data_IF_951466830729
#
_entry.id   IF_951466830729
#
_cell.length_a   1.000
_cell.length_b   1.000
_cell.length_c   1.000
_cell.angle_alpha   90.00
_cell.angle_beta   90.00
_cell.angle_gamma   90.00
#
_symmetry.space_group_name_H-M   'P 1'
#
loop_
_entity.id
_entity.type
_entity.pdbx_description
1 polymer ?
#
# COMPACT_ATOMS: atom_id res chain seq x y z
N UNK A 1 31.25 11.62 -12.74
CA UNK A 1 30.78 12.92 -12.27
C UNK A 1 30.61 12.89 -10.87
N UNK A 2 31.56 14.74 -10.69
CA UNK A 2 31.33 15.34 -9.54
C UNK A 2 30.19 15.37 -8.91
N UNK A 3 29.81 15.16 -7.27
CA UNK A 3 28.10 14.96 -6.98
C UNK A 3 28.53 16.62 -6.68
N UNK A 4 27.09 17.31 -6.87
CA UNK A 4 27.10 18.88 -6.55
C UNK A 4 26.37 18.68 -5.53
N UNK A 5 26.76 18.90 -4.42
CA UNK A 5 25.80 18.81 -3.08
C UNK A 5 24.94 20.58 -2.64
N UNK A 6 23.53 20.70 -3.09
CA UNK A 6 23.39 22.08 -2.27
C UNK A 6 22.97 21.70 -0.86
N UNK A 7 22.82 22.63 0.15
CA UNK A 7 22.72 22.69 1.30
C UNK A 7 22.03 23.56 1.66
N UNK A 8 20.92 23.66 2.52
CA UNK A 8 20.30 24.97 2.89
C UNK A 8 19.57 24.91 4.65
N UNK A 9 19.77 25.73 5.75
CA UNK A 9 19.53 25.20 6.84
C UNK A 9 17.90 25.22 6.99
N UNK A 10 17.72 24.67 7.68
CA UNK A 10 16.36 24.70 8.20
C UNK A 10 15.39 24.29 9.60
N UNK A 11 14.87 25.38 10.11
CA UNK A 11 14.51 26.01 11.57
C UNK A 11 13.44 25.24 12.01
N UNK A 12 13.03 23.43 12.17
CA UNK A 12 12.16 23.16 12.55
C UNK A 12 12.39 22.10 12.77
N UNK A 13 11.98 20.87 13.53
CA UNK A 13 12.24 19.91 13.81
C UNK A 13 11.12 19.17 12.56
N UNK A 14 11.49 18.25 11.82
CA UNK A 14 11.19 17.31 10.78
C UNK A 14 10.66 16.20 11.02
N UNK A 15 9.62 16.13 10.89
CA UNK A 15 8.78 14.78 11.11
C UNK A 15 8.89 14.03 9.37
N UNK A 16 9.79 13.12 9.33
CA UNK A 16 9.94 12.51 7.90
C UNK A 16 9.34 11.15 7.78
N UNK A 17 8.33 10.69 7.84
CA UNK A 17 8.29 9.09 7.57
C UNK A 17 8.42 8.11 6.57
N UNK A 18 9.18 8.84 6.45
CA UNK A 18 10.10 7.33 4.99
C UNK A 18 11.63 7.32 5.44
N UNK A 19 12.10 7.89 6.39
CA UNK A 19 13.59 8.24 6.89
C UNK A 19 14.50 7.52 5.65
N UNK A 20 14.37 7.93 4.36
CA UNK A 20 15.47 7.80 3.27
C UNK A 20 15.45 8.72 2.43
N UNK A 21 16.07 8.80 1.97
CA UNK A 21 16.73 9.83 0.40
C UNK A 21 15.62 9.03 -0.62
N UNK A 22 15.03 10.08 -1.01
CA UNK A 22 14.21 9.55 -2.58
C UNK A 22 15.19 9.88 -3.77
N UNK A 23 14.73 8.67 -4.49
CA UNK A 23 15.52 8.51 -5.41
C UNK A 23 14.44 9.64 -6.99
N UNK A 24 14.89 10.05 -7.62
CA UNK A 24 14.16 10.58 -8.59
C UNK A 24 14.55 9.69 -10.01
N UNK A 25 13.06 8.73 -10.27
CA UNK A 25 13.09 7.71 -11.06
C UNK A 25 12.41 8.28 -12.73
N UNK A 26 11.81 9.75 -12.26
CA UNK A 26 10.54 10.06 -13.35
C UNK A 26 10.99 11.26 -13.57
N UNK A 27 10.77 12.19 -14.93
CA UNK A 27 11.20 13.29 -14.95
C UNK A 27 10.66 14.64 -14.49
N UNK A 28 9.61 14.24 -13.22
CA UNK A 28 9.11 15.75 -12.85
C UNK A 28 9.78 15.38 -11.03
N UNK A 29 10.52 14.46 -10.84
CA UNK A 29 10.92 14.35 -9.40
C UNK A 29 9.32 13.92 -8.08
N UNK A 30 9.92 13.52 -7.28
CA UNK A 30 9.01 12.91 -6.24
C UNK A 30 8.09 14.89 -5.34
N UNK A 31 7.29 14.79 -5.47
CA UNK A 31 6.34 16.16 -5.03
C UNK A 31 6.43 16.24 -3.39
N UNK A 32 7.23 17.07 -2.68
CA UNK A 32 7.00 17.21 -1.10
C UNK A 32 5.67 18.42 -0.60
N UNK A 33 5.32 17.98 -0.11
CA UNK A 33 4.63 18.92 1.20
C UNK A 33 4.78 19.31 2.45
N UNK A 34 4.52 20.04 3.01
CA UNK A 34 5.39 20.26 4.54
C UNK A 34 4.02 20.93 4.88
N UNK A 35 3.41 20.62 6.67
CA UNK A 35 2.67 20.54 6.87
C UNK A 35 2.88 20.93 8.79
N UNK A 36 2.82 22.32 9.46
CA UNK A 36 3.12 22.40 10.34
C UNK A 36 2.00 21.83 11.07
N UNK A 37 2.81 21.08 12.65
CA UNK A 37 2.11 20.04 13.36
C UNK A 37 1.72 21.00 14.59
N UNK A 38 0.87 21.16 15.44
CA UNK A 38 0.17 21.48 16.59
C UNK A 38 1.53 21.52 17.65
N UNK A 39 2.47 20.84 17.63
CA UNK A 39 3.81 20.70 18.51
C UNK A 39 4.40 21.79 18.05
N UNK A 40 4.60 22.20 16.51
CA UNK A 40 5.38 22.95 16.24
C UNK A 40 6.70 22.43 15.43
N UNK A 41 6.69 21.23 15.39
CA UNK A 41 7.10 20.27 14.37
C UNK A 41 7.03 20.23 12.72
N UNK A 42 7.09 20.17 12.00
CA UNK A 42 7.03 19.96 10.67
C UNK A 42 6.55 18.74 9.78
N UNK A 43 5.80 18.35 9.77
CA UNK A 43 5.34 16.71 8.88
C UNK A 43 5.69 17.19 7.38
N UNK A 44 6.48 16.20 6.63
CA UNK A 44 6.71 15.86 5.95
C UNK A 44 5.81 15.19 5.17
N UNK A 45 5.28 15.59 3.72
CA UNK A 45 4.35 14.57 3.08
C UNK A 45 4.46 14.81 1.61
N UNK A 46 4.93 13.44 1.33
CA UNK A 46 6.01 12.93 -0.01
C UNK A 46 4.58 12.44 -0.62
N UNK A 47 4.36 12.89 -1.59
CA UNK A 47 3.02 13.13 -3.02
C UNK A 47 1.91 13.64 -2.14
N UNK A 48 1.48 14.73 -1.76
CA UNK A 48 0.60 15.24 -1.34
C UNK A 48 -0.71 15.28 -1.86
N UNK A 49 -0.93 14.96 -3.20
CA UNK A 49 -1.77 14.94 -3.83
C UNK A 49 -2.32 13.57 -4.18
N UNK A 50 -1.19 12.94 -3.86
CA UNK A 50 -1.73 11.02 -4.41
C UNK A 50 -2.98 10.39 -3.44
N UNK A 51 -3.33 10.85 -2.26
CA UNK A 51 -3.67 9.97 -1.10
C UNK A 51 -5.17 10.73 -0.58
N UNK A 52 -5.56 11.88 -1.73
CA UNK A 52 -6.69 12.77 -1.45
C UNK A 52 -7.83 11.71 -2.01
N UNK A 53 -8.07 12.36 -2.85
CA UNK A 53 -9.54 11.65 -3.34
C UNK A 53 -9.77 10.65 -4.01
N UNK A 54 -8.70 9.79 -4.49
CA UNK A 54 -8.67 8.11 -4.89
C UNK A 54 -8.55 7.19 -3.82
N UNK A 55 -8.29 7.71 -2.19
CA UNK A 55 -7.79 6.85 -1.01
C UNK A 55 -8.61 7.40 -0.06
N UNK A 56 -10.24 7.64 -0.29
CA UNK A 56 -10.56 8.14 0.84
C UNK A 56 -12.39 7.34 0.78
N UNK A 57 -13.08 6.96 1.86
CA UNK A 57 -14.24 6.20 2.00
C UNK A 57 -15.01 7.19 1.70
N UNK A 58 -15.26 8.19 1.59
CA UNK A 58 -16.16 8.92 0.94
C UNK A 58 -16.26 9.01 -0.68
N UNK A 59 -15.34 9.28 -1.24
CA UNK A 59 -15.26 9.21 -2.22
C UNK A 59 -15.56 7.94 -3.09
N UNK A 60 -15.45 7.01 -2.18
CA UNK A 60 -15.88 5.36 -2.47
C UNK A 60 -17.45 5.55 -2.57
N UNK A 61 -18.00 5.68 -1.47
CA UNK A 61 -19.13 6.20 -1.45
C UNK A 61 -19.84 6.86 -2.04
N UNK A 62 -19.83 7.83 -2.42
CA UNK A 62 -19.70 9.05 -3.81
C UNK A 62 -20.12 8.28 -5.01
N UNK A 63 -19.09 7.66 -5.51
CA UNK A 63 -19.19 7.13 -7.19
C UNK A 63 -20.14 5.31 -7.22
N UNK A 64 -20.04 4.98 -5.62
CA UNK A 64 -21.18 3.72 -5.06
C UNK A 64 -22.45 4.43 -5.65
N UNK A 65 -22.74 5.51 -5.18
CA UNK A 65 -24.09 6.08 -5.25
C UNK A 65 -24.65 6.81 -6.26
N UNK A 66 -23.37 6.90 -6.60
CA UNK A 66 -23.64 7.64 -8.61
C UNK A 66 -24.18 6.54 -9.61
N UNK A 67 -23.01 5.35 -9.48
CA UNK A 67 -23.69 4.52 -10.24
C UNK A 67 -24.92 3.86 -9.99
N UNK A 68 -25.19 3.47 -8.44
CA UNK A 68 -26.48 3.25 -8.14
C UNK A 68 -27.90 3.86 -8.97
N UNK A 69 -27.46 5.55 -9.06
CA UNK A 69 -28.89 6.12 -9.64
C UNK A 69 -28.73 5.92 -10.72
N UNK A 70 -27.00 5.89 -11.72
CA UNK A 70 -27.03 6.19 -12.85
C UNK A 70 -27.90 4.29 -13.06
N UNK A 71 -27.92 3.04 -12.40
CA UNK A 71 -27.79 1.73 -12.82
C UNK A 71 -29.40 1.60 -12.73
N UNK A 72 -30.28 2.35 -11.65
CA UNK A 72 -31.32 2.53 -11.68
C UNK A 72 -32.44 3.19 -12.25
N UNK A 73 -31.66 4.09 -13.43
CA UNK A 73 -32.34 4.52 -14.98
C UNK A 73 -32.13 3.63 -16.03
N UNK A 74 -31.70 2.45 -15.67
CA UNK A 74 -31.05 1.97 -17.38
C UNK A 74 -31.89 0.22 -17.15
N UNK A 75 -33.40 0.09 -16.36
CA UNK A 75 -33.69 -1.17 -16.20
C UNK A 75 -32.72 -1.79 -16.42
N UNK A 76 -31.66 -2.50 -15.75
CA UNK A 76 -30.99 -3.49 -15.96
C UNK A 76 -31.28 -4.44 -15.18
N UNK A 77 -31.26 -5.46 -15.90
CA UNK A 77 -31.79 -7.02 -15.07
C UNK A 77 -31.01 -7.30 -13.81
N UNK A 78 -29.62 -6.73 -13.52
CA UNK A 78 -29.39 -7.03 -12.29
C UNK A 78 -29.92 -6.04 -11.45
N UNK A 79 -29.91 -6.37 -9.91
CA UNK A 79 -30.25 -4.87 -9.09
C UNK A 79 -29.61 -3.94 -8.92
N UNK A 80 -29.48 -2.47 -9.30
CA UNK A 80 -28.74 -1.61 -9.12
C UNK A 80 -27.55 -1.84 -7.91
N UNK A 81 -28.22 -1.89 -6.61
CA UNK A 81 -27.47 -2.01 -5.56
C UNK A 81 -26.10 -3.13 -5.86
N UNK A 82 -26.23 -4.02 -6.31
CA UNK A 82 -24.98 -4.74 -7.06
C UNK A 82 -23.80 -4.16 -7.39
N UNK A 83 -24.04 -3.26 -8.18
CA UNK A 83 -23.10 -2.22 -9.11
C UNK A 83 -22.84 -1.74 -8.35
N UNK A 84 -23.14 -0.74 -7.45
CA UNK A 84 -23.13 -0.23 -6.15
C UNK A 84 -21.91 -0.70 -5.19
N UNK A 85 -22.47 -1.86 -4.86
CA UNK A 85 -21.45 -2.65 -4.10
C UNK A 85 -20.17 -3.34 -4.46
N UNK A 86 -20.25 -3.58 -6.09
CA UNK A 86 -19.42 -3.58 -6.90
C UNK A 86 -18.16 -2.59 -7.54
N UNK A 87 -18.47 -1.14 -6.95
CA UNK A 87 -17.35 -0.18 -6.84
C UNK A 87 -17.55 0.12 -5.28
N UNK A 88 -17.70 0.34 -4.32
CA UNK A 88 -17.63 0.22 -2.85
C UNK A 88 -16.90 -0.70 -2.56
N UNK A 89 -16.72 -2.09 -2.18
CA UNK A 89 -16.09 -2.60 -1.82
C UNK A 89 -14.64 -3.30 -2.42
N UNK A 90 -14.22 -3.18 -3.41
CA UNK A 90 -13.11 -2.67 -3.88
C UNK A 90 -12.42 -1.83 -3.71
N UNK A 91 -13.10 -0.60 -3.63
CA UNK A 91 -12.69 0.78 -3.41
C UNK A 91 -12.20 0.83 -1.88
N UNK A 92 -13.33 0.18 -0.71
CA UNK A 92 -13.33 -0.09 0.47
C UNK A 92 -11.34 -0.79 1.03
N UNK A 93 -11.83 -1.70 0.14
CA UNK A 93 -10.71 -2.46 0.40
C UNK A 93 -9.26 -2.17 0.07
N UNK A 94 -9.47 -1.57 -1.38
CA UNK A 94 -7.77 -0.51 -1.51
C UNK A 94 -8.05 0.52 -0.13
N UNK A 95 -8.39 0.99 -0.19
CA UNK A 95 -8.70 2.31 1.55
C UNK A 95 -7.31 1.68 2.72
N UNK A 96 -8.21 0.26 2.75
CA UNK A 96 -7.74 -0.58 3.85
C UNK A 96 -6.33 -0.93 3.72
N UNK A 97 -6.20 -1.44 2.52
CA UNK A 97 -4.76 -1.86 2.45
C UNK A 97 -3.58 -0.99 2.53
N UNK A 98 -4.34 0.36 2.04
CA UNK A 98 -3.39 1.19 2.03
C UNK A 98 -2.89 1.83 3.59
N UNK A 99 -3.42 1.60 4.49
CA UNK A 99 -3.43 1.59 5.70
C UNK A 99 -2.19 0.56 6.21
N UNK A 100 -1.74 -0.46 5.93
CA UNK A 100 -0.88 -1.37 5.83
C UNK A 100 0.54 -0.84 5.07
N UNK A 101 0.21 0.37 4.40
CA UNK A 101 1.52 1.04 3.95
C UNK A 101 1.97 2.18 4.89
N UNK A 102 2.89 2.42 4.33
CA UNK A 102 3.59 3.90 5.06
C UNK A 102 2.76 5.07 4.74
N UNK A 103 2.52 4.98 3.74
CA UNK A 103 2.00 5.98 3.01
C UNK A 103 0.17 6.38 3.79
N UNK A 104 -0.69 5.69 4.00
CA UNK A 104 -1.90 5.33 4.67
C UNK A 104 -2.91 6.20 3.72
N UNK A 105 -3.77 6.89 4.50
CA UNK A 105 -5.11 7.46 3.50
C UNK A 105 -5.33 8.43 3.96
N UNK A 106 -6.36 9.42 3.31
CA UNK A 106 -7.42 10.16 4.28
C UNK A 106 -8.93 9.66 4.15
N UNK A 107 -9.41 8.99 5.08
CA UNK A 107 -10.38 8.54 5.37
C UNK A 107 -12.02 9.12 4.70
N UNK A 108 -11.90 10.75 4.94
CA UNK A 108 -12.95 11.43 4.86
C UNK A 108 -12.65 12.53 3.90
N UNK A 109 -11.69 12.90 2.90
CA UNK A 109 -11.83 13.76 2.01
C UNK A 109 -13.00 13.91 0.83
N UNK A 110 -13.69 14.70 0.91
CA UNK A 110 -13.00 16.14 1.32
C UNK A 110 -13.58 16.58 2.65
N UNK A 111 -14.09 16.71 3.63
CA UNK A 111 -14.48 16.92 4.60
C UNK A 111 -13.16 17.06 5.49
N UNK A 112 -12.15 16.21 5.52
CA UNK A 112 -10.74 16.36 5.88
C UNK A 112 -10.21 16.64 5.38
N UNK A 113 -9.01 17.40 5.49
CA UNK A 113 -7.63 17.44 4.80
C UNK A 113 -6.52 16.70 5.87
N UNK A 114 -6.92 16.13 6.61
CA UNK A 114 -5.91 15.25 7.32
C UNK A 114 -5.60 13.74 6.96
N UNK A 115 -4.56 14.00 6.15
CA UNK A 115 -3.89 12.16 6.05
C UNK A 115 -3.59 11.40 7.38
N UNK A 116 -4.26 10.25 7.69
CA UNK A 116 -3.67 9.22 8.45
C UNK A 116 -2.13 8.33 8.02
N UNK A 117 -1.43 8.33 8.40
CA UNK A 117 0.15 7.90 8.53
C UNK A 117 -0.60 6.23 8.39
N UNK A 118 -0.11 5.21 7.72
CA UNK A 118 -0.06 3.99 7.75
C UNK A 118 0.93 3.44 8.70
N UNK A 119 0.26 1.75 8.79
CA UNK A 119 1.41 1.11 10.09
C UNK A 119 2.52 0.79 9.50
N UNK A 120 2.83 1.19 8.58
CA UNK A 120 4.35 0.63 7.83
C UNK A 120 4.52 -0.95 7.86
N UNK A 121 3.23 -1.92 7.70
CA UNK A 121 3.67 -2.87 7.97
C UNK A 121 4.22 -3.93 6.54
N UNK A 122 3.70 -2.94 5.47
CA UNK A 122 4.15 -3.49 3.99
C UNK A 122 4.35 -2.68 2.90
N UNK A 123 5.54 -2.71 2.39
CA UNK A 123 5.37 -2.10 1.27
C UNK A 123 5.37 -2.17 0.06
N UNK A 124 4.48 -0.99 -0.65
CA UNK A 124 4.32 -1.31 -2.06
C UNK A 124 5.09 -1.68 -3.06
N UNK A 125 6.57 -1.45 -2.58
CA UNK A 125 8.02 -1.78 -3.30
C UNK A 125 8.30 -2.99 -3.57
N UNK A 126 7.00 -3.89 -2.27
CA UNK A 126 7.63 -5.41 -1.81
C UNK A 126 7.07 -6.16 -3.19
N UNK A 127 7.83 -7.29 -4.11
CA UNK A 127 7.41 -7.78 -5.01
C UNK A 127 5.99 -9.29 -4.41
N UNK A 128 7.20 -9.18 -2.67
CA UNK A 128 5.80 -10.45 -2.36
C UNK A 128 4.46 -10.17 -1.72
N UNK A 129 4.27 -9.05 -1.66
CA UNK A 129 3.43 -8.34 -1.35
C UNK A 129 2.42 -7.65 -1.74
N UNK A 130 3.13 -7.34 -3.30
CA UNK A 130 2.14 -6.64 -4.55
C UNK A 130 1.41 -8.15 -4.89
N UNK A 131 2.71 -9.53 -5.13
CA UNK A 131 1.77 -10.84 -5.63
C UNK A 131 0.74 -11.00 -5.03
N UNK A 132 0.96 -11.02 -3.25
CA UNK A 132 0.56 -12.11 -2.35
C UNK A 132 -1.26 -11.22 -2.59
N UNK A 133 -1.60 -9.91 -2.37
CA UNK A 133 -2.15 -9.64 -2.68
C UNK A 133 -3.73 -9.67 -4.20
N UNK A 134 -2.55 -8.98 -4.82
CA UNK A 134 -3.47 -9.74 -6.30
C UNK A 134 -3.42 -10.98 -6.57
N UNK A 135 -2.89 -12.35 -6.27
CA UNK A 135 -2.63 -13.83 -6.37
C UNK A 135 -3.69 -13.62 -5.66
N UNK A 136 -3.87 -13.69 -4.35
CA UNK A 136 -5.06 -13.87 -3.80
C UNK A 136 -6.18 -13.51 -4.41
N UNK A 137 -6.70 -11.59 -4.61
CA UNK A 137 -7.85 -11.39 -5.03
C UNK A 137 -8.51 -12.38 -5.97
N UNK A 138 -7.30 -12.57 -7.14
CA UNK A 138 -7.53 -13.21 -8.81
C UNK A 138 -8.15 -15.04 -8.33
N UNK A 139 -7.58 -15.48 -7.38
CA UNK A 139 -7.87 -17.07 -6.80
C UNK A 139 -9.26 -16.91 -5.87
N UNK A 140 -9.83 -15.70 -5.30
CA UNK A 140 -10.84 -15.05 -4.57
C UNK A 140 -12.35 -14.83 -5.76
N UNK A 141 -11.61 -14.49 -6.82
CA UNK A 141 -12.73 -14.07 -8.08
C UNK A 141 -12.83 -15.57 -8.37
N UNK A 142 -11.98 -16.31 -8.89
CA UNK A 142 -12.37 -17.55 -9.35
C UNK A 142 -12.94 -18.57 -8.73
N UNK A 143 -12.57 -18.86 -7.24
CA UNK A 143 -13.41 -19.50 -6.70
C UNK A 143 -15.07 -19.05 -6.54
N UNK A 144 -15.20 -17.74 -6.22
CA UNK A 144 -16.60 -17.05 -6.40
C UNK A 144 -17.54 -17.58 -8.11
N UNK A 145 -16.63 -16.93 -9.15
CA UNK A 145 -17.06 -17.66 -10.43
C UNK A 145 -17.82 -19.14 -10.12
N UNK A 146 -16.60 -20.12 -9.48
CA UNK A 146 -17.18 -21.49 -10.09
C UNK A 146 -17.97 -21.44 -9.19
N UNK A 147 -18.31 -20.80 -7.83
CA UNK A 147 -19.35 -21.30 -6.82
C UNK A 147 -20.75 -21.00 -7.64
N UNK A 148 -20.55 -19.46 -8.16
CA UNK A 148 -22.10 -18.90 -8.88
C UNK A 148 -22.22 -20.08 -9.90
N UNK A 149 -21.39 -20.64 -11.16
CA UNK A 149 -21.34 -21.03 -12.03
C UNK A 149 -22.08 -22.86 -11.72
N UNK A 150 -22.23 -23.32 -10.63
CA UNK A 150 -22.67 -24.11 -10.14
C UNK A 150 -24.20 -25.17 -10.82
N UNK A 151 -24.68 -23.80 -10.91
CA UNK A 151 -25.95 -24.19 -11.41
C UNK A 151 -26.14 -24.60 -12.81
N UNK A 152 -25.09 -24.48 -13.86
CA UNK A 152 -24.66 -24.17 -15.32
C UNK A 152 -23.58 -25.35 -15.73
N UNK A 153 -23.05 -26.01 -14.87
CA UNK A 153 -21.87 -26.90 -15.19
C UNK A 153 -22.55 -28.26 -15.06
N UNK A 154 -22.24 -29.03 -16.00
CA UNK A 154 -22.47 -30.34 -15.84
C UNK A 154 -21.83 -31.55 -14.68
N UNK A 155 -22.31 -32.65 -14.99
CA UNK A 155 -22.39 -33.36 -13.37
C UNK A 155 -20.75 -33.84 -12.73
N UNK A 156 -19.97 -33.93 -13.68
CA UNK A 156 -18.27 -33.91 -13.35
C UNK A 156 -18.28 -32.41 -13.55
N UNK A 157 -18.05 -31.54 -13.76
CA UNK A 157 -18.07 -30.24 -13.12
C UNK A 157 -18.52 -29.73 -12.32
N UNK A 158 -19.26 -30.01 -11.65
CA UNK A 158 -20.21 -29.86 -10.50
C UNK A 158 -18.96 -30.28 -9.40
N UNK A 159 -18.02 -31.06 -9.45
CA UNK A 159 -17.57 -32.20 -8.46
C UNK A 159 -16.10 -31.23 -7.84
N UNK A 160 -15.80 -29.78 -8.83
CA UNK A 160 -15.28 -29.47 -8.24
C UNK A 160 -15.83 -27.65 -7.98
N UNK A 161 -16.62 -27.45 -8.29
CA UNK A 161 -17.89 -25.90 -8.07
C UNK A 161 -18.05 -26.30 -6.37
N UNK A 162 -18.07 -27.44 -5.52
CA UNK A 162 -18.85 -27.66 -4.13
C UNK A 162 -17.72 -27.46 -3.40
N UNK A 163 -16.52 -26.78 -3.70
CA UNK A 163 -15.56 -26.64 -2.55
C UNK A 163 -15.15 -25.62 -1.99
N UNK A 164 -15.67 -26.16 -0.21
CA UNK A 164 -15.83 -24.33 0.45
C UNK A 164 -14.93 -23.72 0.53
N UNK A 165 -15.02 -22.43 0.64
CA UNK A 165 -13.61 -21.49 0.74
C UNK A 165 -12.87 -21.57 1.17
N UNK A 166 -12.87 -22.19 2.88
CA UNK A 166 -11.63 -22.50 3.82
C UNK A 166 -10.96 -23.60 2.86
N UNK A 167 -11.15 -24.51 2.24
CA UNK A 167 -10.69 -25.89 1.56
C UNK A 167 -9.97 -25.30 0.54
N UNK A 168 -10.47 -24.56 -0.50
CA UNK A 168 -10.21 -23.54 -1.60
C UNK A 168 -8.56 -22.64 -0.85
N UNK A 169 -8.99 -21.77 0.09
CA UNK A 169 -8.31 -20.50 0.27
C UNK A 169 -7.13 -21.40 1.07
N UNK A 170 -6.52 -22.93 1.59
CA UNK A 170 -5.83 -23.75 2.24
C UNK A 170 -4.96 -23.93 0.88
N UNK A 171 -5.52 -24.07 0.09
CA UNK A 171 -4.62 -25.67 -1.16
C UNK A 171 -4.35 -23.81 -2.00
N UNK A 172 -5.06 -23.00 -2.11
CA UNK A 172 -5.12 -22.28 -3.36
C UNK A 172 -4.21 -20.93 -3.31
N UNK A 173 -4.36 -20.40 -1.95
CA UNK A 173 -3.97 -19.46 -1.36
C UNK A 173 -2.71 -19.40 -0.42
N UNK A 174 -3.23 -20.03 0.70
CA UNK A 174 -2.08 -20.17 1.98
C UNK A 174 -1.02 -20.95 1.51
N UNK A 175 -1.12 -22.23 0.78
CA UNK A 175 0.06 -22.89 0.77
C UNK A 175 0.84 -22.16 -0.34
N UNK A 176 0.06 -21.67 -1.15
CA UNK A 176 1.27 -21.04 -2.54
C UNK A 176 2.33 -20.34 -1.93
N UNK A 177 1.34 -19.26 -1.15
CA UNK A 177 1.86 -18.27 -0.49
C UNK A 177 3.00 -18.25 0.10
N UNK A 178 2.66 -19.52 1.02
CA UNK A 178 3.43 -19.98 2.22
C UNK A 178 5.04 -20.72 1.81
N UNK A 179 5.04 -21.01 1.12
CA UNK A 179 5.82 -21.49 -0.08
C UNK A 179 6.82 -20.98 -1.03
N UNK A 180 6.67 -19.56 -1.39
CA UNK A 180 6.50 -18.65 -2.15
C UNK A 180 7.45 -17.71 -0.84
N UNK A 181 6.66 -17.59 0.27
CA UNK A 181 7.12 -16.58 1.36
C UNK A 181 8.47 -17.12 1.97
N UNK A 182 8.14 -18.29 1.90
CA UNK A 182 9.49 -19.22 2.36
C UNK A 182 10.28 -19.38 1.44
N UNK A 183 10.99 -19.23 0.39
CA UNK A 183 11.34 -19.40 -0.66
C UNK A 183 11.65 -18.30 -0.61
N UNK A 184 10.99 -17.03 -0.28
CA UNK A 184 11.58 -15.80 -0.41
C UNK A 184 12.62 -15.08 1.05
N UNK A 185 11.89 -16.10 1.88
CA UNK A 185 12.65 -15.65 3.16
C UNK A 185 14.04 -16.77 2.92
N UNK A 186 13.95 -17.88 2.54
CA UNK A 186 15.51 -18.32 2.40
C UNK A 186 16.25 -17.64 1.49
N UNK A 187 15.77 -17.03 0.12
CA UNK A 187 16.21 -16.39 -1.02
C UNK A 187 17.26 -15.10 0.02
N UNK A 188 16.37 -14.54 0.59
CA UNK A 188 16.65 -13.22 1.79
C UNK A 188 18.12 -13.46 2.64
N UNK A 189 17.83 -15.27 3.46
CA UNK A 189 18.53 -15.42 4.18
C UNK A 189 20.08 -15.76 4.15
N UNK A 190 20.17 -16.20 2.47
CA UNK A 190 21.17 -16.80 2.25
C UNK A 190 21.91 -16.45 0.83
N UNK A 191 21.66 -15.40 -0.12
CA UNK A 191 21.97 -14.91 -0.75
C UNK A 191 21.75 -12.74 -0.55
N UNK A 192 21.11 -12.47 0.50
CA UNK A 192 21.54 -11.10 0.90
C UNK A 192 21.90 -10.80 1.85
N UNK A 193 21.76 -12.28 2.59
CA UNK A 193 22.80 -12.27 4.34
C UNK A 193 24.33 -13.06 3.78
N UNK A 194 24.50 -13.21 2.73
CA UNK A 194 25.79 -13.81 2.38
C UNK A 194 26.57 -12.31 1.10
N UNK A 195 25.72 -12.09 0.15
CA UNK A 195 26.50 -11.02 -0.23
C UNK A 195 26.73 -9.46 1.43
N UNK A 196 27.25 -9.14 1.13
CA UNK A 196 27.44 -7.97 2.06
C UNK A 196 25.93 -7.48 1.41
N UNK A 197 24.65 -7.75 2.50
CA UNK A 197 23.68 -6.86 2.70
C UNK A 197 24.44 -5.65 2.62
N UNK A 198 23.99 -4.71 1.37
CA UNK A 198 24.13 -3.25 1.30
C UNK A 198 23.68 -2.41 2.56
N UNK A 199 24.50 -2.45 3.54
CA UNK A 199 24.18 -2.07 4.81
C UNK A 199 23.20 -1.23 5.21
N UNK A 200 21.93 -1.31 5.40
CA UNK A 200 20.46 -0.65 4.43
C UNK A 200 21.41 0.43 4.42
N UNK A 201 21.70 0.73 3.19
CA UNK A 201 22.58 1.81 2.39
C UNK A 201 22.67 2.70 3.80
N UNK A 202 23.87 2.92 4.81
CA UNK A 202 23.48 3.91 5.48
C UNK A 202 23.06 5.13 4.86
N UNK A 203 21.78 5.98 5.02
CA UNK A 203 21.68 6.12 3.71
C UNK A 203 22.73 7.65 3.17
N UNK A 204 23.08 7.89 2.27
CA UNK A 204 23.70 8.90 1.69
C UNK A 204 23.84 10.21 2.88
N UNK A 205 22.36 10.45 3.38
CA UNK A 205 22.29 11.00 4.56
C UNK A 205 22.79 10.36 5.91
N UNK A 206 22.88 9.11 6.40
CA UNK A 206 23.17 8.60 7.61
C UNK A 206 24.76 8.97 7.50
N UNK A 207 25.39 8.58 6.11
CA UNK A 207 27.00 8.51 5.99
C UNK A 207 27.49 9.90 6.14
N UNK A 208 26.65 11.33 5.35
CA UNK A 208 27.09 12.61 5.92
C UNK A 208 26.83 12.80 7.11
N UNK A 209 25.57 12.11 7.78
CA UNK A 209 25.68 12.59 9.22
C UNK A 209 26.47 12.32 10.03
N UNK A 210 27.17 11.11 9.54
CA UNK A 210 28.22 10.48 10.32
C UNK A 210 29.66 11.46 10.27
N UNK A 211 29.80 12.11 9.11
CA UNK A 211 30.32 12.88 8.46
C UNK A 211 30.55 14.52 9.12
N UNK A 212 29.22 14.88 9.45
CA UNK A 212 29.36 15.97 10.50
C UNK A 212 29.80 15.96 11.95
N UNK A 213 30.31 17.23 12.42
CA UNK A 213 30.35 17.27 13.60
C UNK A 213 29.50 17.74 14.63
N UNK A 214 29.66 16.85 15.76
CA UNK A 214 28.47 16.22 16.95
C UNK A 214 27.18 17.67 17.12
N UNK A 215 28.08 18.96 16.79
CA UNK A 215 26.56 19.48 17.07
C UNK A 215 26.13 20.18 15.71
N UNK A 216 26.19 19.58 14.38
CA UNK A 216 25.06 19.40 13.15
C UNK A 216 24.69 18.07 13.13
N UNK A 217 24.89 17.22 13.81
CA UNK A 217 23.61 15.86 13.76
C UNK A 217 22.64 16.19 14.29
N UNK A 218 21.32 16.53 13.16
CA UNK A 218 20.14 16.13 13.35
C UNK A 218 19.46 14.64 13.79
N UNK A 219 18.74 15.14 15.03
CA UNK A 219 18.34 13.89 16.06
C UNK A 219 16.83 13.69 14.99
N UNK A 220 16.96 13.31 14.46
CA UNK A 220 16.44 11.79 13.24
C UNK A 220 15.19 11.04 14.08
N UNK A 221 13.84 11.71 15.23
CA UNK A 221 13.74 10.58 15.82
C UNK A 221 12.99 9.61 14.49
N UNK A 222 13.67 8.75 14.41
CA UNK A 222 12.80 7.67 13.34
C UNK A 222 11.84 6.79 14.48
N UNK A 223 10.79 6.70 14.01
CA UNK A 223 10.05 5.77 14.46
C UNK A 223 10.46 4.19 14.60
N UNK A 224 11.00 3.39 15.14
CA UNK A 224 10.84 2.30 15.13
C UNK A 224 9.85 1.71 14.08
N UNK A 225 11.17 0.95 12.99
CA UNK A 225 10.63 0.35 11.78
C UNK A 225 10.17 -1.08 12.83
N UNK A 226 9.09 -1.37 12.53
CA UNK A 226 8.38 -2.68 12.87
C UNK A 226 9.31 -3.58 12.78
N UNK A 227 9.86 -4.80 13.14
CA UNK A 227 10.93 -5.64 12.82
C UNK A 227 10.09 -6.95 11.98
N UNK A 228 10.55 -7.17 10.92
CA UNK A 228 9.65 -7.81 10.13
C UNK A 228 8.93 -7.33 8.44
#
# INVERSE_FOLDING_TARGET
MKKIIGRAPFKADLIDPFGRPSDVASFSGPSYGFRKRKDGKVEVIFLPWHRRNGHSITMGAFFAALVYILTSLLNTPVPPYVFAMAVFFPWLLHVIIDQFGHMGNNLFWPFTGHRNSGLGLVSASDPYWNFFVVYSSVALIFWDMNHAAQSWLSAEAVAWSGVPLWYYALLVIVIPLAIIGGLTLIYKTYFEGKGEGEPPVKSAAARIIEELPEDQQMEIEERPVPPY
#
